data_IF_006870489578
#
_entry.id   IF_006870489578
#
_cell.length_a   1.000
_cell.length_b   1.000
_cell.length_c   1.000
_cell.angle_alpha   90.00
_cell.angle_beta   90.00
_cell.angle_gamma   90.00
#
_symmetry.space_group_name_H-M   'P 1'
#
loop_
_entity.id
_entity.type
_entity.pdbx_description
1 polymer ?
#
# COMPACT_ATOMS: atom_id res chain seq x y z
N UNK A 1 19.41 13.92 8.99
CA UNK A 1 18.21 14.60 8.20
C UNK A 1 18.18 13.49 7.16
N UNK A 2 17.52 12.63 7.73
CA UNK A 2 17.06 11.36 6.57
C UNK A 2 15.39 10.93 6.84
N UNK A 3 14.71 11.54 5.71
CA UNK A 3 13.42 10.74 5.31
C UNK A 3 12.27 10.60 6.03
N UNK A 4 12.00 11.66 7.00
CA UNK A 4 10.49 11.40 7.65
C UNK A 4 9.56 11.89 6.77
N UNK A 5 9.69 12.25 5.72
CA UNK A 5 8.77 12.76 4.49
C UNK A 5 8.19 11.72 3.42
N UNK A 6 7.23 11.30 3.95
CA UNK A 6 6.80 9.82 3.26
C UNK A 6 5.30 9.94 3.67
N UNK A 7 4.36 10.17 4.83
CA UNK A 7 3.41 9.91 5.31
C UNK A 7 3.16 11.68 5.29
N UNK A 8 3.57 12.82 4.66
CA UNK A 8 3.46 13.92 4.50
C UNK A 8 2.08 14.27 4.00
N UNK A 9 0.67 13.49 3.80
CA UNK A 9 -0.16 13.53 3.07
C UNK A 9 -0.46 15.07 2.03
N UNK A 10 0.09 15.25 0.90
CA UNK A 10 -0.07 16.38 0.35
C UNK A 10 -1.68 17.13 0.62
N UNK A 11 -2.37 16.69 0.83
CA UNK A 11 -3.92 17.07 1.23
C UNK A 11 -3.77 17.94 2.03
N UNK A 12 -3.59 17.12 2.91
CA UNK A 12 -3.78 17.97 4.17
C UNK A 12 -2.68 19.82 3.93
N UNK A 13 -1.68 19.21 3.69
CA UNK A 13 -0.70 20.68 3.42
C UNK A 13 -1.61 21.79 1.96
N UNK A 14 -2.11 21.26 1.31
CA UNK A 14 -2.37 22.09 0.24
C UNK A 14 -4.15 23.12 0.96
N UNK A 15 -4.29 22.39 1.92
CA UNK A 15 -5.76 23.21 2.83
C UNK A 15 -4.93 23.91 3.69
N UNK A 16 -3.39 23.83 4.67
CA UNK A 16 -2.81 24.55 5.43
C UNK A 16 -2.48 26.27 4.18
N UNK A 17 -2.22 26.01 3.28
CA UNK A 17 -1.95 27.03 1.81
C UNK A 17 -2.83 27.37 0.82
N UNK A 18 -4.10 27.38 1.78
CA UNK A 18 -5.29 27.90 1.04
C UNK A 18 -5.77 27.69 -0.04
N UNK A 19 -5.42 26.21 -0.73
CA UNK A 19 -5.27 25.35 -1.76
C UNK A 19 -4.58 26.53 -2.82
N UNK A 20 -3.15 26.84 -2.63
CA UNK A 20 -2.78 27.99 -3.87
C UNK A 20 -2.22 26.88 -4.85
N UNK A 21 -2.88 27.19 -6.35
CA UNK A 21 -2.20 26.73 -7.24
C UNK A 21 -0.47 27.09 -7.50
N UNK A 22 -0.19 28.23 -6.41
CA UNK A 22 1.49 28.25 -6.75
C UNK A 22 2.14 27.03 -5.82
N UNK A 23 1.90 27.13 -4.49
CA UNK A 23 2.46 26.08 -3.77
C UNK A 23 2.63 24.47 -4.36
N UNK A 24 1.44 24.59 -5.19
CA UNK A 24 1.76 23.13 -5.94
C UNK A 24 2.51 22.75 -6.71
N UNK A 25 2.71 24.61 -8.01
CA UNK A 25 3.89 24.54 -8.29
C UNK A 25 5.16 24.45 -8.34
N UNK A 26 5.25 25.31 -6.95
CA UNK A 26 6.86 25.13 -6.62
C UNK A 26 7.24 23.71 -6.03
N UNK A 27 6.16 22.55 -5.40
CA UNK A 27 6.33 21.36 -4.98
C UNK A 27 6.03 20.49 -5.77
N UNK A 28 5.94 20.69 -7.43
CA UNK A 28 5.97 19.37 -8.60
C UNK A 28 4.69 18.85 -8.33
N UNK A 29 3.56 19.19 -7.61
CA UNK A 29 2.45 18.31 -7.03
C UNK A 29 1.23 19.30 -8.34
N UNK A 30 0.30 18.58 -8.92
CA UNK A 30 -0.74 18.29 -9.47
C UNK A 30 -1.89 18.75 -9.39
N UNK A 31 -2.14 20.18 -9.15
CA UNK A 31 -3.03 20.93 -8.47
C UNK A 31 -4.47 20.14 -8.99
N UNK A 32 -4.75 20.03 -10.11
CA UNK A 32 -5.95 19.56 -10.68
C UNK A 32 -6.49 18.12 -9.88
N UNK A 33 -5.23 17.58 -9.87
CA UNK A 33 -5.00 16.02 -9.25
C UNK A 33 -5.91 16.06 -7.46
N UNK A 34 -5.10 17.02 -6.70
CA UNK A 34 -5.27 16.89 -5.73
C UNK A 34 -6.87 17.70 -5.48
N UNK A 35 -7.61 18.71 -6.41
CA UNK A 35 -9.14 18.95 -6.10
C UNK A 35 -9.63 17.54 -6.79
N UNK A 36 -9.46 16.81 -7.19
CA UNK A 36 -10.05 16.09 -8.03
C UNK A 36 -10.09 14.90 -6.34
N UNK A 37 -9.11 14.54 -5.83
CA UNK A 37 -8.78 13.71 -5.02
C UNK A 37 -9.82 14.21 -3.26
N UNK A 38 -9.31 15.58 -3.31
CA UNK A 38 -10.94 16.05 -2.27
C UNK A 38 -11.97 16.41 -2.77
N UNK A 39 -12.73 16.54 -3.63
CA UNK A 39 -14.16 16.17 -4.21
C UNK A 39 -14.64 14.61 -3.83
N UNK A 40 -13.56 13.99 -4.45
CA UNK A 40 -13.79 12.54 -4.22
C UNK A 40 -13.54 12.04 -2.50
N UNK A 41 -13.06 12.41 -1.88
CA UNK A 41 -12.88 12.17 -0.30
C UNK A 41 -14.26 12.85 -0.09
N UNK A 42 -14.28 14.30 -0.10
CA UNK A 42 -15.95 14.69 0.14
C UNK A 42 -17.28 13.81 -0.20
N UNK A 43 -17.32 13.22 -1.26
CA UNK A 43 -18.21 12.35 -1.15
C UNK A 43 -18.01 10.93 -0.77
N UNK A 44 -16.97 10.53 -0.51
CA UNK A 44 -17.07 9.58 0.22
C UNK A 44 -17.58 9.65 1.52
N UNK A 45 -17.46 11.16 2.19
CA UNK A 45 -17.66 11.33 3.82
C UNK A 45 -18.74 11.00 3.80
N UNK A 46 -19.98 11.86 2.49
CA UNK A 46 -21.22 11.71 2.54
C UNK A 46 -21.89 10.58 2.64
N UNK A 47 -20.84 9.86 1.99
CA UNK A 47 -21.60 8.25 1.72
C UNK A 47 -21.42 7.58 3.08
N UNK A 48 -20.48 8.02 3.62
CA UNK A 48 -20.11 7.31 5.11
C UNK A 48 -20.94 7.55 6.59
N UNK A 49 -21.64 8.88 6.38
CA UNK A 49 -22.26 9.64 6.93
C UNK A 49 -23.93 8.91 6.98
N UNK A 50 -24.50 8.66 5.34
CA UNK A 50 -25.36 8.29 5.25
C UNK A 50 -25.85 6.66 5.74
N UNK A 51 -24.68 5.77 5.24
CA UNK A 51 -24.25 4.71 6.29
C UNK A 51 -24.05 4.52 7.72
N UNK A 52 -23.84 5.53 8.33
CA UNK A 52 -24.03 6.10 9.75
C UNK A 52 -22.71 4.97 9.94
N UNK A 53 -21.45 5.01 8.74
CA UNK A 53 -20.30 4.27 9.33
C UNK A 53 -19.28 5.57 10.25
N UNK A 54 -18.80 5.13 11.76
CA UNK A 54 -17.92 6.26 12.40
C UNK A 54 -16.69 6.69 11.50
N UNK A 55 -16.54 7.94 11.80
CA UNK A 55 -15.61 8.43 11.20
C UNK A 55 -13.98 8.88 11.98
N UNK A 56 -13.58 7.90 12.05
CA UNK A 56 -13.06 7.66 12.86
C UNK A 56 -11.00 8.24 12.57
N UNK A 57 -10.66 8.89 13.34
CA UNK A 57 -9.26 9.13 12.47
C UNK A 57 -7.83 8.69 13.92
N UNK A 58 -6.65 7.73 13.00
CA UNK A 58 -5.75 7.63 13.81
C UNK A 58 -4.87 9.12 13.81
N UNK A 59 -4.80 10.36 13.55
CA UNK A 59 -4.46 11.44 13.49
C UNK A 59 -3.46 11.72 15.27
N UNK A 60 -1.98 11.76 15.22
CA UNK A 60 -1.49 12.01 16.46
C UNK A 60 -1.20 10.73 17.13
N UNK A 61 -1.75 9.49 16.71
CA UNK A 61 -0.94 8.42 17.51
C UNK A 61 0.26 7.80 17.22
N UNK A 62 1.05 7.14 17.94
CA UNK A 62 2.09 6.86 17.50
C UNK A 62 2.41 5.47 16.42
N UNK A 63 1.37 4.54 16.55
CA UNK A 63 1.45 3.67 15.40
C UNK A 63 0.35 3.98 14.25
N UNK A 64 0.04 5.40 13.96
CA UNK A 64 -0.79 5.66 12.79
C UNK A 64 -0.68 5.17 11.54
N UNK A 65 0.84 5.59 11.39
CA UNK A 65 1.10 4.79 10.16
C UNK A 65 0.81 3.03 9.84
N UNK A 66 1.35 2.13 11.00
CA UNK A 66 1.36 0.88 10.77
C UNK A 66 -0.27 0.59 10.74
N UNK A 67 -1.59 1.37 11.62
CA UNK A 67 -2.83 1.10 11.76
C UNK A 67 -3.33 1.20 10.06
N UNK A 68 -2.52 2.13 9.25
CA UNK A 68 -3.19 2.37 7.74
C UNK A 68 -2.58 1.75 7.03
N UNK A 69 -1.80 1.17 7.12
CA UNK A 69 -0.79 -0.29 6.32
C UNK A 69 -1.97 -1.14 6.49
N UNK A 70 -2.07 -1.83 7.74
CA UNK A 70 -3.11 -2.79 8.23
C UNK A 70 -4.53 -2.49 7.62
N UNK A 71 -5.00 -1.52 7.39
CA UNK A 71 -6.31 -1.23 6.52
C UNK A 71 -5.99 -1.19 5.52
N UNK A 72 -5.30 -1.04 4.75
CA UNK A 72 -4.49 -1.21 3.49
C UNK A 72 -4.36 -3.06 2.89
N UNK A 73 -4.01 -3.62 4.18
CA UNK A 73 -3.38 -4.91 3.68
C UNK A 73 -4.65 -5.45 3.95
N UNK A 74 -5.81 -5.18 4.86
CA UNK A 74 -7.32 -5.55 4.47
C UNK A 74 -8.18 -5.60 3.20
N UNK A 75 -7.61 -4.49 2.56
CA UNK A 75 -8.20 -4.24 1.16
C UNK A 75 -7.47 -5.36 0.08
N UNK A 76 -6.32 -5.07 -0.19
CA UNK A 76 -5.24 -5.33 -0.87
C UNK A 76 -4.53 -6.50 -0.36
N UNK A 77 -5.16 -7.47 0.42
CA UNK A 77 -4.20 -8.66 1.04
C UNK A 77 -3.91 -9.76 -0.10
N UNK A 78 -5.00 -9.55 -1.39
CA UNK A 78 -4.66 -10.75 -2.70
C UNK A 78 -3.15 -10.31 -3.73
N UNK A 79 -2.74 -9.32 -3.24
CA UNK A 79 -2.00 -8.03 -3.67
C UNK A 79 -0.60 -8.17 -3.21
N UNK A 80 -0.72 -9.38 -2.39
CA UNK A 80 1.26 -9.27 -1.66
C UNK A 80 2.29 -9.93 -2.56
N UNK A 81 3.41 -9.71 -2.48
CA UNK A 81 4.56 -9.96 -3.24
C UNK A 81 5.91 -9.89 -2.29
N UNK A 82 6.37 -10.84 -2.15
CA UNK A 82 7.80 -11.22 -1.45
C UNK A 82 9.15 -11.04 -2.09
N UNK A 83 10.35 -10.64 -1.98
CA UNK A 83 11.31 -10.38 -2.35
C UNK A 83 12.10 -11.68 -2.57
N UNK A 84 12.48 -12.05 -4.34
CA UNK A 84 13.10 -12.99 -3.95
C UNK A 84 14.44 -13.11 -4.71
N UNK A 85 15.41 -13.92 -4.57
CA UNK A 85 16.77 -14.61 -4.44
C UNK A 85 17.49 -13.90 -5.72
N UNK A 86 16.56 -14.01 -6.89
CA UNK A 86 16.63 -13.20 -8.26
C UNK A 86 16.52 -11.90 -8.42
N UNK A 87 16.60 -11.39 -7.29
CA UNK A 87 16.46 -9.44 -6.94
C UNK A 87 14.84 -8.71 -8.01
N UNK A 88 14.09 -10.03 -7.83
CA UNK A 88 12.44 -9.42 -8.39
C UNK A 88 11.65 -9.81 -7.03
N UNK A 89 10.38 -9.34 -7.00
CA UNK A 89 9.11 -9.22 -6.32
C UNK A 89 8.21 -10.19 -6.76
N UNK A 90 7.80 -11.29 -6.11
CA UNK A 90 7.19 -12.48 -7.10
C UNK A 90 5.89 -12.64 -5.87
N UNK A 91 4.90 -12.42 -6.44
CA UNK A 91 3.67 -12.35 -5.71
C UNK A 91 3.47 -13.58 -4.78
N UNK A 92 2.52 -13.64 -3.86
CA UNK A 92 2.57 -14.68 -3.07
C UNK A 92 1.91 -16.07 -3.12
N UNK A 93 0.51 -15.68 -3.97
CA UNK A 93 -0.05 -16.84 -4.56
C UNK A 93 0.10 -17.36 -5.73
N UNK A 94 0.66 -16.86 -6.81
CA UNK A 94 0.75 -16.90 -8.12
C UNK A 94 2.25 -17.64 -8.71
N UNK A 95 3.13 -16.87 -7.64
CA UNK A 95 4.43 -16.89 -8.26
C UNK A 95 5.05 -16.00 -9.29
N UNK A 96 4.19 -15.19 -9.62
CA UNK A 96 4.42 -14.28 -10.78
C UNK A 96 5.42 -13.51 -10.49
N UNK A 97 6.63 -13.43 -11.32
CA UNK A 97 7.49 -12.44 -10.60
C UNK A 97 7.48 -10.68 -11.55
N UNK A 98 7.73 -10.06 -10.70
CA UNK A 98 7.14 -8.52 -11.06
C UNK A 98 9.01 -7.75 -10.43
N UNK A 99 8.84 -6.74 -11.87
CA UNK A 99 9.72 -5.24 -11.27
C UNK A 99 8.90 -4.70 -10.77
N UNK A 100 9.65 -3.89 -9.60
CA UNK A 100 8.94 -2.48 -8.87
C UNK A 100 9.45 -1.50 -10.02
N UNK A 101 8.45 -0.77 -10.29
CA UNK A 101 8.72 0.44 -11.06
C UNK A 101 9.48 1.48 -10.59
N UNK A 102 10.27 1.81 -11.27
CA UNK A 102 11.77 2.49 -11.52
C UNK A 102 11.32 3.91 -10.84
N UNK A 103 10.46 4.50 -10.78
CA UNK A 103 10.31 5.63 -9.88
C UNK A 103 9.81 5.79 -8.62
N UNK A 104 9.69 4.34 -7.63
CA UNK A 104 8.77 3.64 -6.84
C UNK A 104 10.23 4.11 -5.70
N UNK A 105 10.07 4.63 -4.44
CA UNK A 105 10.86 5.24 -3.54
C UNK A 105 12.13 3.89 -2.56
N UNK A 106 10.94 2.93 -2.80
CA UNK A 106 11.95 1.46 -2.34
C UNK A 106 13.21 0.99 -3.35
N UNK A 107 13.16 1.61 -4.73
CA UNK A 107 13.92 1.48 -5.76
C UNK A 107 15.52 2.03 -4.95
N UNK A 108 15.14 3.25 -4.25
CA UNK A 108 16.46 3.69 -4.11
C UNK A 108 16.51 3.67 -2.18
N UNK A 109 16.05 2.36 -1.80
CA UNK A 109 16.50 1.74 -0.15
C UNK A 109 17.76 0.94 -0.65
N UNK A 110 18.87 1.12 0.44
CA UNK A 110 19.99 0.31 0.63
C UNK A 110 19.42 -1.51 0.55
N UNK A 111 18.71 -1.69 1.38
CA UNK A 111 18.12 -2.53 1.96
C UNK A 111 16.48 -3.05 1.39
N UNK A 112 16.15 -4.32 0.28
CA UNK A 112 14.83 -4.30 0.03
C UNK A 112 14.19 -4.98 0.76
N UNK A 113 12.93 -4.28 1.36
CA UNK A 113 11.85 -5.34 2.33
C UNK A 113 11.57 -6.65 1.18
N UNK A 114 11.63 -7.15 2.47
CA UNK A 114 11.09 -8.67 2.03
C UNK A 114 9.58 -8.40 1.60
N UNK A 115 8.50 -8.31 2.37
CA UNK A 115 7.32 -8.21 2.49
C UNK A 115 6.68 -6.78 2.02
N UNK A 116 5.71 -6.95 0.86
CA UNK A 116 5.09 -5.74 0.40
C UNK A 116 3.75 -5.98 -0.42
N UNK A 117 2.78 -5.49 -0.09
CA UNK A 117 1.32 -5.09 -1.10
C UNK A 117 2.02 -3.47 -1.72
N UNK A 118 0.96 -4.26 -3.06
CA UNK A 118 0.94 -3.07 -4.46
C UNK A 118 -0.41 -2.88 -4.45
N UNK A 119 -0.45 -1.83 -5.22
CA UNK A 119 -1.89 -1.25 -5.19
C UNK A 119 -2.46 -1.59 -7.27
N UNK A 120 -1.28 -1.24 -7.79
CA UNK A 120 -1.20 -1.42 -9.36
C UNK A 120 -0.33 -2.33 -9.72
N UNK A 121 -0.50 -3.52 -10.55
CA UNK A 121 0.09 -4.19 -11.15
C UNK A 121 0.17 -3.72 -12.97
N UNK A 122 1.00 -3.74 -13.51
CA UNK A 122 1.23 -3.49 -15.13
C UNK A 122 1.86 -4.75 -15.36
N UNK A 123 2.38 -4.90 -16.93
CA UNK A 123 2.50 -6.07 -17.49
C UNK A 123 3.93 -6.19 -17.14
N UNK A 124 4.92 -5.44 -16.60
CA UNK A 124 6.19 -5.66 -16.29
C UNK A 124 6.14 -5.43 -14.61
N UNK A 125 5.74 -4.76 -13.94
CA UNK A 125 5.93 -4.02 -12.94
C UNK A 125 4.78 -3.22 -11.93
N UNK A 126 5.28 -3.66 -10.65
CA UNK A 126 4.42 -3.11 -9.36
C UNK A 126 4.13 -1.85 -9.36
N UNK A 127 3.35 -0.83 -8.99
CA UNK A 127 3.10 0.56 -8.83
C UNK A 127 2.17 0.76 -7.16
N UNK A 128 2.81 1.97 -6.47
CA UNK A 128 2.58 1.77 -5.13
C UNK A 128 2.35 0.64 -4.13
N UNK A 129 3.79 0.74 -4.07
CA UNK A 129 4.03 -0.27 -3.38
C UNK A 129 4.16 -0.13 -1.19
N UNK A 130 3.76 -0.82 -0.20
CA UNK A 130 4.12 -0.62 0.70
C UNK A 130 4.54 -1.83 1.35
N UNK A 131 5.55 -1.23 2.38
CA UNK A 131 6.00 -2.01 2.89
C UNK A 131 5.44 -2.71 4.27
N UNK A 132 5.18 -4.31 4.35
CA UNK A 132 4.38 -5.47 5.39
C UNK A 132 5.33 -6.26 5.72
N UNK A 133 4.05 -6.43 7.66
CA UNK A 133 4.84 -7.61 8.18
C UNK A 133 3.94 -8.95 7.09
N UNK A 134 4.54 -10.18 7.40
CA UNK A 134 3.67 -11.47 7.11
C UNK A 134 2.82 -11.69 7.63
N UNK A 135 2.84 -11.44 9.05
CA UNK A 135 2.07 -12.30 10.03
C UNK A 135 0.62 -11.27 9.73
N UNK A 136 0.83 -10.00 9.15
CA UNK A 136 -1.18 -9.17 8.83
C UNK A 136 -2.09 -9.88 7.96
N UNK A 137 -1.02 -11.10 7.27
CA UNK A 137 -1.52 -11.10 5.98
C UNK A 137 -2.54 -12.45 6.78
N UNK A 138 -2.27 -13.18 7.26
CA UNK A 138 -2.89 -14.34 8.35
C UNK A 138 -3.74 -13.64 9.23
N UNK A 139 -3.27 -12.73 9.93
CA UNK A 139 -4.11 -12.15 10.73
C UNK A 139 -5.74 -11.45 9.97
N UNK A 140 -5.15 -10.81 9.14
CA UNK A 140 -6.25 -10.17 8.22
C UNK A 140 -7.72 -10.79 7.12
N UNK A 141 -6.60 -11.42 6.61
CA UNK A 141 -7.00 -12.52 5.40
C UNK A 141 -7.18 -14.01 5.86
N UNK A 142 -7.44 -14.10 7.37
CA UNK A 142 -7.59 -16.10 7.50
C UNK A 142 -7.89 -16.97 6.34
N UNK A 143 -9.05 -16.43 5.47
CA UNK A 143 -9.57 -17.32 4.49
C UNK A 143 -8.94 -17.41 3.29
N UNK A 144 -8.07 -16.23 2.88
CA UNK A 144 -7.36 -16.05 1.79
C UNK A 144 -6.04 -17.18 1.78
N UNK A 145 -5.37 -17.58 2.81
CA UNK A 145 -4.06 -17.93 3.71
C UNK A 145 -4.25 -19.00 4.27
N UNK A 146 -5.48 -19.36 5.28
CA UNK A 146 -5.06 -20.58 5.85
C UNK A 146 -5.49 -21.59 5.06
N UNK A 147 -6.67 -21.51 4.00
CA UNK A 147 -6.62 -22.50 3.02
C UNK A 147 -5.54 -22.69 2.53
N UNK A 148 -4.09 -23.12 2.80
CA UNK A 148 -2.69 -23.72 2.13
C UNK A 148 -3.36 -23.75 0.92
N UNK A 149 -3.17 -23.30 0.05
CA UNK A 149 -3.30 -23.70 -1.38
C UNK A 149 -2.87 -24.91 -1.85
N UNK A 150 -3.59 -25.64 -2.65
CA UNK A 150 -3.55 -26.91 -3.46
C UNK A 150 -1.74 -26.68 -3.75
N UNK A 151 -1.19 -25.14 -3.99
CA UNK A 151 0.78 -25.37 -4.38
C UNK A 151 1.09 -25.17 -3.45
N UNK A 152 0.54 -25.22 -1.96
CA UNK A 152 1.51 -25.50 -0.49
C UNK A 152 1.68 -26.74 0.28
N UNK A 153 0.34 -27.33 0.06
CA UNK A 153 -0.26 -28.61 0.07
C UNK A 153 0.75 -29.73 -0.80
N UNK A 154 0.87 -28.98 -2.49
CA UNK A 154 1.39 -29.87 -3.67
C UNK A 154 3.07 -29.69 -3.03
N UNK A 155 3.21 -28.65 -2.25
CA UNK A 155 4.84 -28.62 -2.17
C UNK A 155 5.35 -29.03 -0.92
N UNK A 156 4.40 -29.16 0.38
CA UNK A 156 4.89 -30.11 1.29
C UNK A 156 4.56 -31.54 0.41
N UNK A 157 3.75 -32.00 0.29
CA UNK A 157 3.76 -33.36 -1.05
C UNK A 157 4.65 -33.57 -1.15
N UNK A 158 5.24 -32.82 -2.49
CA UNK A 158 6.82 -33.07 -3.06
C UNK A 158 7.99 -32.86 -2.22
N UNK A 159 7.95 -32.33 -1.06
CA UNK A 159 9.09 -31.98 -0.22
C UNK A 159 9.14 -33.41 0.68
N UNK A 160 7.84 -34.60 1.35
CA UNK A 160 8.29 -35.49 1.55
C UNK A 160 8.33 -37.29 0.75
N UNK A 161 8.35 -36.51 -0.21
CA UNK A 161 8.77 -37.88 -1.68
C UNK A 161 10.50 -37.64 -2.39
#
# INVERSE_FOLDING_TARGET
MVLSVSIATPLPRLFQNNKSKKWCGDHFLNYRGLCRAENVRAQLIRLLRRFEVPLVSVRGQTDAATKIIRCLVSGFFSQAARYHYTGKYVTVKEEFPFNVYKGSVIMYKKDYPKWVIFTEAMQDSIRDVSVIEPHWLYELAPHYYEFGTDSEVARKRAREN
#
